data_IF_591827227301
#
_entry.id   IF_591827227301
#
_cell.length_a   1.000
_cell.length_b   1.000
_cell.length_c   1.000
_cell.angle_alpha   90.00
_cell.angle_beta   90.00
_cell.angle_gamma   90.00
#
_symmetry.space_group_name_H-M   'P 1'
#
loop_
_entity.id
_entity.type
_entity.pdbx_description
1 polymer ?
#
# COMPACT_ATOMS: atom_id res chain seq x y z
N UNK A 1 54.80 22.15 -4.55
CA UNK A 1 53.71 21.59 -5.31
C UNK A 1 52.27 22.37 -4.94
N UNK A 2 52.48 23.64 -5.04
CA UNK A 2 50.90 23.89 -5.20
C UNK A 2 49.86 23.21 -6.27
N UNK A 3 50.63 23.28 -7.74
CA UNK A 3 49.28 22.78 -8.66
C UNK A 3 48.80 21.46 -8.70
N UNK A 4 49.06 20.54 -8.09
CA UNK A 4 48.23 19.28 -7.49
C UNK A 4 47.27 19.73 -6.96
N UNK A 5 46.90 20.01 -5.68
CA UNK A 5 45.85 20.93 -5.06
C UNK A 5 44.46 21.78 -5.84
N UNK A 6 45.49 22.39 -6.42
CA UNK A 6 44.33 23.02 -7.10
C UNK A 6 43.58 22.25 -8.83
N UNK A 7 44.68 21.69 -9.24
CA UNK A 7 43.99 20.49 -10.09
C UNK A 7 43.16 19.88 -9.23
N UNK A 8 43.51 19.23 -8.35
CA UNK A 8 42.58 17.78 -7.25
C UNK A 8 41.01 19.04 -6.97
N UNK A 9 41.01 20.19 -6.36
CA UNK A 9 39.91 20.99 -6.60
C UNK A 9 39.09 21.11 -7.81
N UNK A 10 39.66 21.39 -9.02
CA UNK A 10 39.26 21.68 -10.21
C UNK A 10 38.61 20.66 -10.46
N UNK A 11 39.06 19.01 -10.39
CA UNK A 11 38.34 18.34 -10.65
C UNK A 11 37.14 17.76 -9.57
N UNK A 12 37.30 18.06 -8.48
CA UNK A 12 35.95 18.13 -7.44
C UNK A 12 35.18 18.81 -7.12
N UNK A 13 35.10 19.83 -7.49
CA UNK A 13 34.61 20.84 -8.32
C UNK A 13 33.65 20.50 -9.61
N UNK A 14 34.56 19.88 -10.77
CA UNK A 14 33.67 19.37 -11.92
C UNK A 14 32.61 18.13 -11.54
N UNK A 15 33.44 16.97 -11.28
CA UNK A 15 33.03 15.53 -10.55
C UNK A 15 31.14 16.21 -9.87
N UNK A 16 31.35 17.37 -9.18
CA UNK A 16 30.47 17.93 -8.47
C UNK A 16 29.39 18.57 -9.15
N UNK A 17 29.53 18.71 -10.14
CA UNK A 17 28.35 19.51 -10.67
C UNK A 17 27.77 18.50 -12.06
N UNK A 18 29.26 17.73 -12.31
CA UNK A 18 28.73 16.31 -13.24
C UNK A 18 27.54 15.08 -12.42
N UNK A 19 28.31 14.95 -11.22
CA UNK A 19 26.88 14.69 -10.09
C UNK A 19 25.64 15.03 -10.22
N UNK A 20 25.70 16.47 -9.26
CA UNK A 20 24.66 17.02 -9.23
C UNK A 20 23.63 17.24 -10.92
N UNK A 21 24.28 17.27 -11.80
CA UNK A 21 23.69 17.61 -13.38
C UNK A 21 23.09 15.97 -13.39
N UNK A 22 23.63 15.04 -13.55
CA UNK A 22 23.29 13.63 -13.36
C UNK A 22 22.51 13.05 -12.35
N UNK A 23 21.98 14.09 -11.18
CA UNK A 23 21.24 13.64 -9.98
C UNK A 23 20.00 14.29 -10.43
N UNK A 24 20.24 15.61 -11.22
CA UNK A 24 18.80 16.38 -11.79
C UNK A 24 18.40 15.77 -12.99
N UNK A 25 18.66 14.80 -14.02
CA UNK A 25 18.34 14.31 -15.03
C UNK A 25 18.04 12.76 -14.46
N UNK A 26 18.51 12.21 -13.73
CA UNK A 26 18.20 11.13 -13.16
C UNK A 26 16.36 11.28 -12.19
N UNK A 27 16.32 12.66 -11.83
CA UNK A 27 15.06 12.63 -10.96
C UNK A 27 14.48 12.88 -11.98
N UNK A 28 14.59 14.02 -12.90
CA UNK A 28 13.72 14.08 -14.17
C UNK A 28 13.30 13.03 -14.80
N UNK A 29 14.06 11.91 -15.17
CA UNK A 29 13.66 10.60 -15.84
C UNK A 29 13.07 9.80 -14.89
N UNK A 30 13.07 9.45 -14.05
CA UNK A 30 12.03 8.99 -12.89
C UNK A 30 10.56 9.72 -12.40
N UNK A 31 10.77 10.84 -12.61
CA UNK A 31 9.45 11.25 -12.61
C UNK A 31 8.67 11.55 -13.57
N UNK A 32 9.42 11.31 -14.96
CA UNK A 32 8.75 11.27 -16.20
C UNK A 32 8.25 9.69 -16.11
N UNK A 33 8.77 8.49 -15.90
CA UNK A 33 8.42 7.27 -16.28
C UNK A 33 7.48 7.24 -15.26
N UNK A 34 7.30 7.55 -13.97
CA UNK A 34 6.06 7.53 -12.88
C UNK A 34 5.08 7.77 -13.65
N UNK A 35 4.98 9.01 -13.98
CA UNK A 35 3.72 9.85 -14.60
C UNK A 35 3.44 8.90 -15.76
N UNK A 36 3.99 8.66 -16.69
CA UNK A 36 3.78 7.78 -18.21
C UNK A 36 3.42 6.20 -17.17
N UNK A 37 3.68 5.46 -16.35
CA UNK A 37 3.04 4.41 -16.08
C UNK A 37 2.11 4.61 -15.00
N UNK A 38 1.40 5.44 -14.42
CA UNK A 38 0.24 5.79 -13.99
C UNK A 38 -0.73 6.10 -14.70
N UNK A 39 0.00 6.93 -16.02
CA UNK A 39 -1.23 7.28 -16.91
C UNK A 39 -1.71 6.07 -17.86
N UNK A 40 -0.82 5.28 -18.39
CA UNK A 40 -0.74 3.84 -18.79
C UNK A 40 -1.61 2.70 -18.23
N UNK A 41 -1.55 2.75 -16.66
CA UNK A 41 -2.38 1.53 -16.01
C UNK A 41 -3.88 2.22 -15.80
N UNK A 42 -3.80 3.90 -15.26
CA UNK A 42 -5.27 4.27 -15.54
C UNK A 42 -5.86 4.17 -16.62
N UNK A 43 -5.32 4.15 -17.79
CA UNK A 43 -6.38 4.24 -19.31
C UNK A 43 -6.40 2.73 -19.36
N UNK A 44 -5.30 1.84 -19.13
CA UNK A 44 -5.80 0.33 -18.70
C UNK A 44 -7.38 -0.09 -17.61
N UNK A 45 -7.21 0.51 -16.85
CA UNK A 45 -8.32 -0.01 -15.77
C UNK A 45 -9.33 0.64 -16.49
N UNK A 46 -9.53 2.03 -16.84
CA UNK A 46 -10.65 2.67 -17.48
C UNK A 46 -11.16 2.06 -18.58
N UNK A 47 -10.45 1.21 -19.75
CA UNK A 47 -10.88 0.84 -20.72
C UNK A 47 -11.50 -0.49 -20.29
N UNK A 48 -10.93 -1.38 -19.00
CA UNK A 48 -12.02 -2.46 -18.47
C UNK A 48 -13.21 -2.44 -17.95
N UNK A 49 -12.99 -1.25 -17.31
CA UNK A 49 -14.35 -1.19 -16.73
C UNK A 49 -15.36 -0.36 -18.16
N UNK A 50 -14.82 0.42 -18.94
CA UNK A 50 -15.62 0.55 -19.69
C UNK A 50 -16.23 -0.69 -20.47
N UNK A 51 -15.70 -1.88 -20.69
CA UNK A 51 -16.09 -2.91 -21.61
C UNK A 51 -16.80 -3.95 -20.20
N UNK A 52 -16.41 -3.78 -19.04
CA UNK A 52 -17.23 -4.66 -18.39
C UNK A 52 -19.02 -4.28 -18.04
N UNK A 53 -18.98 -2.34 -17.89
CA UNK A 53 -19.90 -2.06 -18.13
C UNK A 53 -21.08 -1.86 -19.81
N UNK A 54 -20.30 -2.01 -20.81
CA UNK A 54 -20.92 -2.28 -22.07
C UNK A 54 -21.51 -3.87 -21.76
N UNK A 55 -20.62 -4.94 -21.71
CA UNK A 55 -20.75 -6.16 -21.37
C UNK A 55 -21.90 -6.69 -20.70
N UNK A 56 -22.13 -5.98 -19.23
CA UNK A 56 -23.40 -5.54 -18.33
C UNK A 56 -24.63 -5.73 -19.13
N UNK A 57 -24.72 -4.19 -19.41
CA UNK A 57 -26.08 -4.01 -20.04
C UNK A 57 -26.26 -4.72 -21.34
N UNK A 58 -25.62 -4.84 -22.07
CA UNK A 58 -25.39 -5.87 -23.46
C UNK A 58 -26.36 -7.29 -22.80
N UNK A 59 -25.97 -7.55 -21.91
CA UNK A 59 -26.49 -9.17 -21.18
C UNK A 59 -27.56 -8.69 -20.48
N UNK A 60 -28.17 -7.88 -19.86
CA UNK A 60 -29.29 -7.38 -18.97
C UNK A 60 -29.99 -7.36 -20.31
N UNK A 61 -29.72 -6.55 -21.23
CA UNK A 61 -30.87 -5.84 -22.10
C UNK A 61 -31.51 -7.10 -23.02
N UNK A 62 -30.24 -7.70 -23.80
CA UNK A 62 -30.70 -9.52 -24.52
C UNK A 62 -31.63 -10.47 -23.68
N UNK A 63 -31.71 -10.64 -21.91
CA UNK A 63 -32.39 -11.09 -21.07
C UNK A 63 -33.73 -10.46 -20.97
N UNK A 64 -33.97 -9.55 -21.09
CA UNK A 64 -34.74 -8.60 -20.55
C UNK A 64 -35.50 -7.66 -21.84
N UNK A 65 -35.71 -7.88 -23.15
CA UNK A 65 -36.14 -7.59 -24.17
C UNK A 65 -37.05 -8.30 -24.63
N UNK A 66 -37.54 -10.02 -24.34
CA UNK A 66 -38.04 -10.60 -24.51
C UNK A 66 -39.90 -10.47 -24.15
N UNK A 67 -39.40 -9.88 -22.82
CA UNK A 67 -40.51 -9.73 -22.12
C UNK A 67 -41.08 -8.16 -21.70
N UNK A 68 -40.45 -7.25 -22.43
CA UNK A 68 -40.53 -6.25 -21.71
C UNK A 68 -40.99 -4.93 -23.21
N UNK A 69 -40.61 -5.43 -24.53
CA UNK A 69 -41.32 -4.48 -25.68
C UNK A 69 -42.05 -5.45 -26.60
N UNK A 70 -42.80 -5.05 -27.30
CA UNK A 70 -43.36 -5.92 -28.33
C UNK A 70 -42.75 -5.55 -29.78
N UNK A 71 -42.83 -6.90 -30.38
CA UNK A 71 -41.98 -6.81 -31.64
C UNK A 71 -41.52 -5.81 -32.64
N UNK A 72 -43.28 -5.38 -32.78
CA UNK A 72 -43.32 -4.13 -33.43
C UNK A 72 -41.81 -2.71 -33.11
N UNK A 73 -42.24 -2.80 -31.79
CA UNK A 73 -40.80 -1.78 -30.97
C UNK A 73 -39.77 -1.50 -30.55
N UNK A 74 -39.54 -3.09 -30.79
CA UNK A 74 -37.93 -3.76 -30.80
C UNK A 74 -36.78 -2.71 -31.01
N UNK A 75 -36.72 -2.76 -32.36
CA UNK A 75 -35.52 -2.05 -33.07
C UNK A 75 -35.39 -0.82 -32.89
N UNK A 76 -36.92 -0.19 -33.22
CA UNK A 76 -36.99 1.51 -32.28
C UNK A 76 -35.97 1.56 -30.91
N UNK A 77 -36.52 0.58 -29.88
CA UNK A 77 -36.06 0.64 -28.47
C UNK A 77 -34.45 0.15 -28.50
N UNK A 78 -34.31 -0.79 -29.54
CA UNK A 78 -33.12 -1.21 -29.51
C UNK A 78 -31.79 0.19 -29.72
N UNK A 79 -32.28 0.76 -30.85
CA UNK A 79 -31.70 2.10 -31.31
C UNK A 79 -31.80 3.05 -30.19
N UNK A 80 -33.09 3.08 -29.78
CA UNK A 80 -32.86 4.47 -28.34
C UNK A 80 -32.17 3.89 -26.89
N UNK A 81 -31.71 2.63 -26.88
CA UNK A 81 -31.28 2.25 -25.89
C UNK A 81 -29.87 2.43 -26.23
N UNK A 82 -29.25 1.67 -27.16
CA UNK A 82 -28.13 2.12 -28.40
C UNK A 82 -27.73 3.62 -27.78
N UNK A 83 -28.64 4.45 -28.62
CA UNK A 83 -28.29 5.76 -28.26
C UNK A 83 -27.92 6.41 -26.85
N UNK A 84 -28.24 6.13 -26.07
CA UNK A 84 -28.88 6.37 -24.48
C UNK A 84 -27.27 6.15 -23.42
N UNK A 85 -27.07 4.46 -24.08
CA UNK A 85 -25.91 3.81 -23.63
C UNK A 85 -24.75 4.99 -24.04
N UNK A 86 -24.24 5.26 -25.85
CA UNK A 86 -23.33 5.55 -26.09
C UNK A 86 -23.06 7.25 -25.82
N UNK A 87 -24.42 7.66 -24.77
CA UNK A 87 -24.38 8.98 -24.42
C UNK A 87 -23.72 9.13 -23.19
N UNK A 88 -24.45 7.75 -22.45
CA UNK A 88 -23.60 7.27 -21.04
C UNK A 88 -22.63 7.07 -20.90
N UNK A 89 -21.89 6.38 -21.83
CA UNK A 89 -20.34 5.88 -22.16
C UNK A 89 -19.37 7.15 -22.42
N UNK A 90 -20.03 8.27 -22.88
CA UNK A 90 -18.68 9.47 -23.68
C UNK A 90 -19.20 10.40 -22.49
N UNK A 91 -19.94 10.44 -21.31
CA UNK A 91 -20.69 11.35 -20.68
C UNK A 91 -19.57 10.70 -19.06
N UNK A 92 -19.85 9.33 -19.02
CA UNK A 92 -18.72 8.73 -17.72
C UNK A 92 -17.48 9.16 -18.57
N UNK A 93 -16.44 8.88 -19.63
CA UNK A 93 -15.35 9.06 -20.07
C UNK A 93 -15.15 10.30 -19.61
N UNK A 94 -15.85 11.62 -19.87
CA UNK A 94 -15.40 12.66 -19.73
C UNK A 94 -15.57 13.01 -18.63
N UNK A 95 -16.74 12.77 -17.44
CA UNK A 95 -16.29 13.03 -16.26
C UNK A 95 -15.58 12.53 -15.42
N UNK A 96 -15.13 11.13 -15.41
CA UNK A 96 -13.96 10.27 -15.09
C UNK A 96 -12.31 10.76 -15.58
N UNK A 97 -12.30 11.36 -16.66
CA UNK A 97 -10.98 11.98 -17.17
C UNK A 97 -10.56 13.11 -16.45
N UNK A 98 -11.77 14.01 -16.76
CA UNK A 98 -12.01 15.07 -15.91
C UNK A 98 -11.45 15.22 -14.26
N UNK A 99 -12.12 14.08 -13.44
CA UNK A 99 -11.93 14.30 -12.41
C UNK A 99 -10.04 13.38 -12.25
N UNK A 100 -9.70 12.98 -13.06
CA UNK A 100 -8.38 11.90 -13.04
C UNK A 100 -7.09 13.67 -13.52
N UNK A 101 -7.44 14.72 -14.41
CA UNK A 101 -6.74 15.76 -14.72
C UNK A 101 -6.62 16.49 -13.04
N UNK A 102 -8.14 16.77 -12.46
CA UNK A 102 -8.15 17.28 -11.18
C UNK A 102 -7.18 16.40 -10.35
N UNK A 103 -7.74 15.58 -9.42
CA UNK A 103 -6.70 14.44 -8.51
C UNK A 103 -5.22 14.63 -9.68
N UNK A 104 -4.51 14.53 -10.38
CA UNK A 104 -3.37 14.45 -10.75
C UNK A 104 -2.62 15.90 -10.77
N UNK A 105 -3.43 16.77 -11.01
CA UNK A 105 -2.81 18.36 -11.01
C UNK A 105 -2.44 18.66 -9.25
N UNK A 106 -3.60 18.24 -8.74
CA UNK A 106 -3.43 18.53 -6.88
C UNK A 106 -2.48 17.93 -6.49
N UNK A 107 -2.11 16.61 -6.76
CA UNK A 107 -1.55 15.32 -6.81
C UNK A 107 0.25 15.92 -6.87
N UNK A 108 0.18 16.37 -8.17
CA UNK A 108 1.25 17.40 -8.88
C UNK A 108 2.13 18.32 -7.99
N UNK A 109 0.95 19.45 -7.32
CA UNK A 109 0.95 20.39 -6.71
C UNK A 109 1.35 20.13 -5.57
N UNK A 110 1.01 18.79 -4.75
CA UNK A 110 1.07 18.58 -3.25
C UNK A 110 2.69 18.20 -3.39
N UNK A 111 2.73 17.23 -4.06
CA UNK A 111 4.15 17.19 -4.72
C UNK A 111 4.87 17.74 -4.92
N UNK A 112 5.30 18.63 -5.78
CA UNK A 112 5.92 19.91 -5.77
C UNK A 112 6.26 20.68 -4.52
N UNK A 113 5.15 20.52 -4.06
CA UNK A 113 5.69 21.53 -2.56
C UNK A 113 6.48 21.23 -1.54
N UNK A 114 6.00 19.56 -1.19
CA UNK A 114 7.04 18.54 -0.21
C UNK A 114 8.70 18.75 -0.97
N UNK A 115 8.80 18.48 -2.14
CA UNK A 115 9.83 18.48 -2.92
C UNK A 115 10.72 19.97 -2.82
N UNK A 116 9.80 21.11 -2.72
CA UNK A 116 10.62 22.39 -2.99
C UNK A 116 11.10 22.38 -1.68
N UNK A 117 10.37 21.95 -0.43
CA UNK A 117 10.49 22.43 0.94
C UNK A 117 11.59 21.39 1.56
N UNK A 118 11.78 20.27 1.22
CA UNK A 118 12.81 19.02 1.52
C UNK A 118 13.98 19.52 0.82
N UNK A 119 13.92 19.57 -0.77
CA UNK A 119 15.51 20.30 -1.17
C UNK A 119 15.75 21.60 -0.70
N UNK A 120 15.05 22.70 -0.25
CA UNK A 120 15.37 23.92 0.58
C UNK A 120 15.81 23.88 2.05
N UNK A 121 15.20 22.80 2.69
CA UNK A 121 16.13 22.08 4.02
C UNK A 121 17.14 21.63 3.91
N UNK A 122 17.18 20.57 2.66
CA UNK A 122 18.44 20.00 2.21
C UNK A 122 20.15 20.84 2.40
N UNK A 123 19.33 22.16 1.47
CA UNK A 123 20.35 22.71 1.43
C UNK A 123 20.41 24.29 2.68
N UNK A 124 19.90 23.82 3.14
CA UNK A 124 19.98 25.02 4.31
C UNK A 124 20.83 23.82 5.83
N UNK A 125 20.55 22.56 5.78
CA UNK A 125 21.71 21.90 6.94
C UNK A 125 22.76 21.57 6.18
N UNK A 126 23.30 21.43 4.61
CA UNK A 126 24.15 21.11 3.78
C UNK A 126 25.79 22.32 3.88
N UNK A 127 25.68 23.17 4.92
CA UNK A 127 27.10 23.29 5.33
C UNK A 127 27.65 23.28 6.59
N UNK A 128 26.78 22.06 7.21
CA UNK A 128 28.01 21.60 8.56
C UNK A 128 28.77 20.34 8.44
N UNK A 129 27.94 19.19 7.95
CA UNK A 129 28.76 17.98 7.99
C UNK A 129 29.08 17.40 6.87
N UNK A 130 31.01 17.59 6.88
CA UNK A 130 31.70 16.26 5.79
C UNK A 130 31.49 15.50 5.48
N UNK A 131 31.45 15.12 3.96
CA UNK A 131 32.24 13.55 3.91
C UNK A 131 31.52 12.75 4.11
N UNK A 132 30.76 12.02 3.99
CA UNK A 132 30.40 10.75 3.17
C UNK A 132 29.95 10.50 1.70
N UNK A 133 30.55 10.01 0.80
CA UNK A 133 30.38 10.12 -0.30
C UNK A 133 29.46 8.67 -0.40
N UNK A 134 28.34 8.81 -1.05
CA UNK A 134 27.59 7.34 -1.23
C UNK A 134 27.42 7.85 -3.31
N UNK A 135 27.64 7.00 -4.01
CA UNK A 135 27.12 6.67 -5.17
C UNK A 135 25.64 6.77 -5.55
N UNK A 136 24.90 6.69 -6.87
CA UNK A 136 23.51 6.71 -6.98
C UNK A 136 23.77 5.35 -7.82
N UNK A 137 22.26 5.15 -7.94
CA UNK A 137 21.59 3.67 -8.54
C UNK A 137 21.44 2.32 -7.74
N UNK A 138 20.31 1.85 -8.47
CA UNK A 138 18.83 1.73 -7.44
C UNK A 138 18.47 0.03 -7.11
N UNK A 139 18.54 -0.14 -5.97
CA UNK A 139 17.55 -0.93 -5.12
C UNK A 139 16.77 -0.77 -4.16
N UNK A 140 15.68 -0.64 -3.81
CA UNK A 140 15.20 -0.36 -2.50
C UNK A 140 16.02 -1.26 -1.84
N UNK A 141 17.16 -0.53 -1.27
CA UNK A 141 17.93 -1.04 0.03
C UNK A 141 17.30 -1.59 1.40
N UNK A 142 16.93 -2.87 1.50
CA UNK A 142 16.05 -3.27 2.78
C UNK A 142 16.76 -2.01 4.19
N UNK A 143 18.06 -1.60 4.19
CA UNK A 143 18.38 -1.10 4.95
C UNK A 143 17.52 0.76 5.36
N UNK A 144 17.20 0.97 3.90
CA UNK A 144 16.31 2.37 3.52
C UNK A 144 15.20 2.50 3.93
N UNK A 145 14.47 1.21 3.43
CA UNK A 145 13.09 0.62 4.06
C UNK A 145 12.79 0.73 5.51
N UNK A 146 14.02 -0.07 6.34
CA UNK A 146 14.23 -0.45 7.83
C UNK A 146 14.52 0.97 8.42
N UNK A 147 15.17 2.07 7.52
CA UNK A 147 15.22 3.42 8.20
C UNK A 147 14.40 4.31 8.17
N UNK A 148 13.03 3.88 6.75
CA UNK A 148 12.20 4.64 6.89
C UNK A 148 11.06 4.25 7.59
N UNK A 149 10.54 3.03 7.70
CA UNK A 149 9.93 2.37 8.57
C UNK A 149 10.02 3.03 10.14
N UNK A 150 11.64 3.21 10.88
CA UNK A 150 12.12 3.24 11.67
C UNK A 150 11.68 4.94 11.84
N UNK A 151 11.79 5.86 10.89
CA UNK A 151 11.10 7.12 10.88
C UNK A 151 10.04 7.52 10.74
N UNK A 152 9.31 6.78 10.00
CA UNK A 152 7.53 6.81 10.25
C UNK A 152 6.88 6.63 11.66
N UNK A 153 8.16 5.01 12.04
CA UNK A 153 7.55 4.81 13.98
C UNK A 153 7.70 5.86 15.02
N UNK A 154 8.72 6.72 14.72
CA UNK A 154 9.00 8.01 15.46
C UNK A 154 8.09 9.28 15.27
N UNK A 155 7.55 9.43 13.94
CA UNK A 155 6.26 10.63 14.20
C UNK A 155 5.20 9.37 14.45
N UNK A 156 4.98 8.48 14.81
CA UNK A 156 3.86 8.38 15.32
C UNK A 156 2.79 7.54 14.38
N UNK A 157 2.98 7.68 12.78
CA UNK A 157 2.36 7.40 11.82
C UNK A 157 2.40 5.44 11.66
N UNK A 158 2.01 4.65 12.78
CA UNK A 158 2.11 3.75 12.89
C UNK A 158 1.20 2.63 11.68
N UNK A 159 0.42 3.21 10.98
CA UNK A 159 -0.14 2.69 9.57
C UNK A 159 0.20 2.58 8.66
N UNK A 160 1.12 3.71 8.24
CA UNK A 160 2.10 4.03 7.21
C UNK A 160 3.52 3.10 7.24
N UNK A 161 3.69 3.19 8.75
CA UNK A 161 5.26 1.86 8.56
C UNK A 161 4.57 0.76 8.54
N UNK A 162 3.72 0.45 9.32
CA UNK A 162 3.07 -1.24 9.07
C UNK A 162 2.62 -1.69 7.52
N UNK A 163 2.21 -0.52 6.79
CA UNK A 163 1.74 -0.63 5.14
C UNK A 163 2.92 -1.38 4.13
N UNK A 164 4.09 -0.33 4.71
CA UNK A 164 6.10 -0.48 3.98
C UNK A 164 6.22 -1.93 4.78
N UNK A 165 6.02 -1.88 5.70
CA UNK A 165 6.46 -3.84 6.38
C UNK A 165 5.48 -4.50 5.63
N UNK A 166 4.66 -4.68 5.17
CA UNK A 166 4.16 -5.65 4.79
C UNK A 166 4.06 -5.50 3.52
N UNK A 167 4.78 -4.66 2.88
CA UNK A 167 4.49 -4.33 1.04
C UNK A 167 5.81 -4.98 0.80
N UNK A 168 6.48 -5.57 1.38
CA UNK A 168 7.73 -5.67 1.22
C UNK A 168 7.38 -7.79 1.28
N UNK A 169 6.63 -7.74 1.83
CA UNK A 169 6.02 -9.50 2.34
C UNK A 169 7.16 -10.05 2.98
N UNK A 170 8.53 -9.93 3.71
CA UNK A 170 9.58 -10.26 4.57
C UNK A 170 8.78 -10.25 5.70
N UNK A 171 9.06 -11.14 6.49
CA UNK A 171 8.36 -11.50 7.70
C UNK A 171 10.13 -11.64 8.67
N UNK A 172 10.33 -10.99 8.28
CA UNK A 172 11.52 -11.02 9.22
C UNK A 172 12.20 -9.15 9.33
N UNK A 173 11.05 -8.47 8.81
CA UNK A 173 11.08 -6.98 8.63
C UNK A 173 10.10 -6.40 9.31
N UNK A 174 8.71 -7.68 9.44
CA UNK A 174 7.59 -7.24 10.01
C UNK A 174 7.76 -7.60 11.48
N UNK A 175 8.44 -8.29 11.84
CA UNK A 175 9.07 -9.06 13.29
C UNK A 175 9.56 -7.48 13.70
N UNK A 176 10.86 -7.26 12.87
CA UNK A 176 11.52 -6.51 13.54
C UNK A 176 10.47 -4.62 13.81
N UNK A 177 9.33 -4.81 12.87
CA UNK A 177 9.04 -3.70 13.12
C UNK A 177 8.18 -4.27 14.28
N UNK A 178 7.41 -5.20 14.13
CA UNK A 178 6.54 -5.25 15.71
C UNK A 178 7.88 -5.52 16.38
N UNK A 179 9.08 -5.80 16.99
CA UNK A 179 10.01 -5.52 18.09
C UNK A 179 9.83 -3.86 18.62
N UNK A 180 10.20 -2.93 16.92
CA UNK A 180 10.38 -1.53 17.16
C UNK A 180 9.32 -0.73 18.35
N UNK A 181 8.17 -1.04 18.72
CA UNK A 181 7.07 -0.63 19.23
C UNK A 181 6.25 -1.83 20.07
N UNK A 182 5.80 -1.55 21.06
CA UNK A 182 5.04 -2.21 22.20
C UNK A 182 3.70 -2.25 21.18
N UNK A 183 3.04 -3.55 21.44
CA UNK A 183 1.53 -3.82 20.69
C UNK A 183 -0.05 -2.90 21.56
N UNK A 184 0.76 -2.66 22.80
CA UNK A 184 -0.03 -1.74 24.14
C UNK A 184 -0.12 -0.27 23.49
N UNK A 185 1.07 0.39 22.90
CA UNK A 185 0.99 1.07 22.14
C UNK A 185 0.25 1.45 20.98
N UNK A 186 0.13 0.84 19.87
CA UNK A 186 -0.58 1.06 19.11
C UNK A 186 -2.12 0.76 18.96
N UNK A 187 -2.35 -0.57 19.25
CA UNK A 187 -3.81 -0.88 19.40
C UNK A 187 -4.35 -0.20 20.96
N UNK A 188 -3.57 0.49 22.03
CA UNK A 188 -4.19 1.26 23.43
C UNK A 188 -5.04 2.54 22.60
N UNK A 189 -4.94 3.24 21.38
CA UNK A 189 -4.69 4.19 20.89
C UNK A 189 -6.97 4.29 20.68
N UNK A 190 -7.64 5.24 20.75
CA UNK A 190 -8.94 4.97 20.31
C UNK A 190 -9.45 6.08 19.65
N UNK A 191 -9.56 6.09 18.53
CA UNK A 191 -9.76 5.04 17.50
C UNK A 191 -8.70 4.20 17.23
N UNK A 192 -8.46 3.05 16.68
CA UNK A 192 -6.94 2.07 16.36
C UNK A 192 -6.27 2.84 15.14
N UNK A 193 -5.39 3.24 15.18
CA UNK A 193 -4.32 3.48 13.73
C UNK A 193 -4.24 2.58 12.99
N UNK A 194 -4.33 1.62 13.08
CA UNK A 194 -3.89 0.59 12.06
C UNK A 194 -5.41 0.29 11.26
N UNK A 195 -5.28 0.26 10.01
CA UNK A 195 -6.56 -0.30 9.01
C UNK A 195 -7.02 -1.71 8.71
N UNK A 196 -8.16 -1.55 8.79
CA UNK A 196 -8.30 -3.24 8.22
C UNK A 196 -7.63 -4.16 7.49
N UNK A 197 -7.08 -3.69 6.48
CA UNK A 197 -6.97 -4.82 5.46
C UNK A 197 -5.37 -4.42 6.03
N UNK A 198 -4.72 -3.56 6.82
CA UNK A 198 -3.57 -3.44 7.56
C UNK A 198 -3.37 -4.81 8.63
N UNK A 199 -4.24 -4.69 9.33
CA UNK A 199 -4.45 -5.68 10.75
C UNK A 199 -4.71 -7.44 9.66
N UNK A 200 -5.56 -6.99 8.89
CA UNK A 200 -5.30 -8.63 8.17
C UNK A 200 -4.21 -9.44 7.53
N UNK A 201 -3.51 -7.82 6.66
CA UNK A 201 -2.53 -8.56 6.68
C UNK A 201 -1.22 -8.78 7.38
N UNK A 202 -1.19 -8.12 8.56
CA UNK A 202 -0.85 -8.41 9.83
C UNK A 202 -0.96 -9.48 10.20
N UNK A 203 -2.19 -10.11 10.23
CA UNK A 203 -2.48 -11.32 10.96
C UNK A 203 -1.77 -12.27 10.22
N UNK A 204 -1.83 -12.69 9.20
CA UNK A 204 -1.63 -13.46 7.80
C UNK A 204 -0.30 -13.30 7.98
N UNK A 205 0.83 -12.61 8.19
CA UNK A 205 2.37 -12.38 7.86
C UNK A 205 2.64 -13.06 8.91
N UNK A 206 2.32 -12.65 10.66
CA UNK A 206 2.57 -13.34 11.36
C UNK A 206 2.40 -14.47 11.95
N UNK A 207 1.24 -14.83 10.96
CA UNK A 207 0.57 -16.34 11.32
C UNK A 207 1.06 -17.19 10.33
N UNK A 208 2.29 -16.77 9.68
CA UNK A 208 2.50 -17.35 8.31
C UNK A 208 3.74 -18.37 8.80
N UNK A 209 4.28 -17.91 9.81
CA UNK A 209 5.70 -18.87 10.37
C UNK A 209 5.43 -18.79 12.32
N UNK A 210 5.06 -19.28 12.84
CA UNK A 210 5.40 -19.25 14.67
C UNK A 210 6.12 -19.80 15.08
N UNK A 211 7.22 -20.19 14.39
CA UNK A 211 8.09 -20.73 14.77
C UNK A 211 9.49 -20.18 15.56
N UNK A 212 9.51 -19.01 15.08
CA UNK A 212 10.27 -18.30 15.50
C UNK A 212 9.95 -16.42 16.41
N UNK A 213 10.33 -15.97 17.62
CA UNK A 213 10.03 -14.89 18.39
C UNK A 213 8.11 -15.13 18.21
N UNK A 214 7.84 -16.52 18.80
CA UNK A 214 6.56 -16.73 19.15
C UNK A 214 5.86 -16.03 19.90
N UNK A 215 6.21 -15.21 20.97
CA UNK A 215 5.80 -14.44 22.13
C UNK A 215 5.37 -12.85 21.60
N UNK A 216 6.23 -12.52 20.83
CA UNK A 216 6.01 -10.89 20.12
C UNK A 216 4.41 -11.11 19.12
N UNK A 217 4.65 -12.12 18.34
CA UNK A 217 3.41 -12.75 17.46
C UNK A 217 2.20 -12.80 17.80
N UNK A 218 2.15 -13.31 18.81
CA UNK A 218 0.70 -14.22 19.75
C UNK A 218 0.49 -12.56 20.46
N UNK A 219 1.19 -11.82 20.73
CA UNK A 219 1.00 -10.47 21.45
C UNK A 219 0.30 -9.50 20.13
N UNK A 220 0.53 -9.63 19.08
CA UNK A 220 0.48 -8.57 18.00
C UNK A 220 -0.79 -9.48 17.53
N UNK A 221 -0.79 -10.92 17.69
CA UNK A 221 -2.18 -11.07 16.98
C UNK A 221 -3.25 -11.09 18.31
N UNK A 222 -3.34 -11.10 19.09
CA UNK A 222 -3.88 -10.92 20.38
C UNK A 222 -4.82 -9.45 19.79
N UNK A 223 -3.85 -8.53 19.94
CA UNK A 223 -4.29 -7.06 19.81
C UNK A 223 -5.09 -6.95 18.69
N UNK A 224 -4.24 -7.80 17.10
CA UNK A 224 -4.48 -7.43 16.39
C UNK A 224 -6.39 -7.95 15.68
N UNK A 225 -6.36 -9.22 16.37
CA UNK A 225 -7.90 -9.73 16.23
C UNK A 225 -9.22 -9.02 17.22
N UNK A 226 -8.40 -8.61 18.08
CA UNK A 226 -9.53 -7.91 18.85
C UNK A 226 -9.97 -6.36 18.51
N UNK A 227 -9.09 -5.71 17.67
CA UNK A 227 -9.24 -4.34 16.80
C UNK A 227 -9.80 -4.95 15.58
N UNK A 228 -10.14 -6.24 15.16
CA UNK A 228 -11.02 -6.27 14.19
C UNK A 228 -12.29 -5.96 13.93
N UNK A 229 -13.06 -5.08 12.69
CA UNK A 229 -14.05 -4.48 12.87
C UNK A 229 -14.92 -5.22 11.89
N UNK A 230 -15.92 -6.30 12.25
CA UNK A 230 -16.98 -7.26 11.46
C UNK A 230 -17.79 -6.48 10.98
N UNK A 231 -18.53 -5.51 10.60
CA UNK A 231 -19.21 -4.51 10.02
C UNK A 231 -18.62 -4.02 8.51
N UNK A 232 -17.23 -4.18 8.76
CA UNK A 232 -16.80 -3.52 7.37
C UNK A 232 -17.04 -4.65 5.97
N UNK A 233 -18.29 -4.29 5.28
CA UNK A 233 -18.36 -5.46 4.11
C UNK A 233 -17.31 -5.83 2.96
N UNK A 234 -16.51 -4.89 3.39
CA UNK A 234 -15.22 -5.20 2.31
C UNK A 234 -13.93 -6.13 2.73
N UNK A 235 -13.82 -6.32 4.04
CA UNK A 235 -12.31 -7.34 4.52
C UNK A 235 -13.66 -8.07 5.18
N UNK A 236 -14.90 -8.45 5.41
CA UNK A 236 -15.37 -9.08 5.76
C UNK A 236 -15.17 -10.71 5.20
N UNK A 237 -15.41 -10.92 3.85
CA UNK A 237 -14.66 -12.08 2.81
C UNK A 237 -12.96 -12.24 3.14
N UNK A 238 -12.31 -11.80 3.14
CA UNK A 238 -11.04 -12.48 3.43
C UNK A 238 -10.42 -12.45 5.03
N UNK A 239 -11.56 -11.71 6.20
CA UNK A 239 -11.66 -11.92 7.19
C UNK A 239 -11.66 -13.67 7.69
N UNK A 240 -12.50 -14.05 7.01
CA UNK A 240 -13.28 -15.56 7.35
C UNK A 240 -12.21 -16.25 7.10
N UNK A 241 -11.88 -16.27 5.90
CA UNK A 241 -10.38 -17.57 5.09
C UNK A 241 -9.05 -16.63 6.48
N UNK A 242 -8.97 -15.92 6.81
CA UNK A 242 -7.56 -15.59 7.41
C UNK A 242 -7.78 -16.37 8.84
N UNK A 243 -9.14 -16.04 9.38
CA UNK A 243 -8.87 -16.48 10.59
C UNK A 243 -9.01 -17.81 10.60
N UNK A 244 -9.54 -18.70 9.27
CA UNK A 244 -9.88 -20.29 9.62
C UNK A 244 -8.29 -20.20 9.29
N UNK A 245 -7.36 -19.75 8.85
CA UNK A 245 -5.98 -20.06 8.54
C UNK A 245 -5.39 -19.91 9.82
N UNK A 246 -5.39 -18.94 10.19
CA UNK A 246 -4.89 -18.44 11.70
C UNK A 246 -5.25 -19.61 13.12
N UNK A 247 -6.50 -20.13 13.23
CA UNK A 247 -7.10 -21.27 13.95
C UNK A 247 -6.55 -22.64 13.74
N UNK A 248 -6.14 -22.62 12.29
CA UNK A 248 -5.82 -24.12 12.19
C UNK A 248 -4.09 -24.18 12.15
N UNK A 249 -3.34 -22.51 12.31
CA UNK A 249 -1.80 -22.40 12.61
C UNK A 249 -1.32 -22.68 14.23
N UNK A 250 -2.50 -21.82 14.69
CA UNK A 250 -2.28 -21.57 16.09
C UNK A 250 -2.45 -23.17 16.95
N UNK A 251 -3.48 -24.25 15.95
CA UNK A 251 -3.92 -25.56 16.78
C UNK A 251 -2.46 -26.61 16.60
N UNK A 252 -1.51 -26.53 15.60
CA UNK A 252 -0.45 -26.94 14.56
C UNK A 252 0.67 -26.55 15.45
N UNK A 253 0.71 -25.21 16.03
CA UNK A 253 1.28 -24.25 17.15
C UNK A 253 1.77 -24.84 18.62
N UNK A 254 0.28 -25.12 18.88
CA UNK A 254 -0.09 -25.57 20.27
C UNK A 254 0.15 -27.30 20.41
N UNK A 255 -0.07 -27.81 19.82
CA UNK A 255 0.42 -29.60 19.24
C UNK A 255 1.64 -29.49 19.61
N UNK A 256 2.47 -28.65 18.92
CA UNK A 256 3.98 -28.47 18.93
C UNK A 256 5.01 -27.78 19.99
N UNK A 257 4.26 -27.29 20.69
CA UNK A 257 5.20 -26.33 21.77
C UNK A 257 5.36 -26.99 22.76
N UNK A 258 6.41 -27.00 23.22
CA UNK A 258 6.83 -26.95 24.81
C UNK A 258 7.01 -26.15 25.73
N UNK A 259 6.26 -24.73 25.37
CA UNK A 259 6.52 -23.97 26.23
C UNK A 259 4.71 -23.72 26.24
N UNK A 260 4.43 -23.69 28.46
CA UNK A 260 3.01 -24.15 28.79
C UNK A 260 2.31 -22.30 28.48
N UNK A 261 3.67 -21.21 28.83
CA UNK A 261 2.79 -20.15 28.96
C UNK A 261 2.24 -19.55 27.20
N UNK A 262 3.53 -19.85 26.36
CA UNK A 262 2.83 -19.57 24.87
C UNK A 262 1.28 -20.57 24.51
N UNK A 263 1.69 -21.99 24.64
CA UNK A 263 0.70 -22.44 24.76
C UNK A 263 -0.86 -22.01 25.15
N UNK A 264 -0.92 -21.74 26.27
CA UNK A 264 -1.81 -21.25 27.10
C UNK A 264 -2.50 -19.39 26.30
N UNK A 265 -1.54 -18.76 25.95
CA UNK A 265 -1.84 -17.83 25.13
C UNK A 265 -2.22 -18.28 23.85
N UNK A 266 -1.63 -18.94 23.33
CA UNK A 266 -2.05 -19.28 21.47
C UNK A 266 -3.28 -20.16 21.88
N UNK A 267 -3.85 -20.76 23.05
CA UNK A 267 -5.11 -21.72 22.91
C UNK A 267 -6.19 -19.94 23.45
N UNK A 268 -5.82 -19.40 24.14
CA UNK A 268 -6.98 -18.11 24.09
C UNK A 268 -6.64 -17.28 23.11
N UNK A 269 -6.10 -16.91 22.40
CA UNK A 269 -5.99 -16.58 20.87
C UNK A 269 -7.25 -16.75 19.99
N UNK A 270 -6.84 -18.92 20.06
CA UNK A 270 -7.89 -19.55 19.32
C UNK A 270 -9.51 -19.11 19.71
N UNK A 271 -9.13 -19.65 20.88
CA UNK A 271 -10.68 -19.35 21.63
C UNK A 271 -11.50 -18.18 20.97
N UNK A 272 -10.86 -16.92 21.26
CA UNK A 272 -10.91 -15.40 20.80
C UNK A 272 -11.17 -15.17 19.11
N UNK A 273 -10.37 -15.77 18.82
CA UNK A 273 -10.55 -16.23 17.04
C UNK A 273 -11.78 -16.93 16.28
N UNK A 274 -12.16 -18.32 16.77
CA UNK A 274 -12.98 -19.22 16.73
C UNK A 274 -14.34 -18.09 17.02
N UNK A 275 -14.72 -17.62 18.41
CA UNK A 275 -15.52 -16.63 18.81
C UNK A 275 -16.28 -15.37 17.36
N UNK A 276 -15.07 -14.86 17.07
CA UNK A 276 -15.33 -14.02 16.07
C UNK A 276 -15.89 -14.53 14.44
N UNK A 277 -15.29 -15.82 14.57
CA UNK A 277 -15.51 -16.31 13.22
C UNK A 277 -17.53 -17.00 13.42
N UNK A 278 -17.76 -17.30 14.47
CA UNK A 278 -18.74 -17.84 14.89
C UNK A 278 -19.94 -17.00 15.32
N UNK A 279 -19.40 -15.41 15.02
CA UNK A 279 -20.65 -14.47 15.65
C UNK A 279 -21.14 -13.91 14.17
#
# INVERSE_FOLDING_TARGET
MPSLDRLCHSLFSQLGEIFQKGTREFLHQAQEHIDKHNQEQVAEAMKKVQSDVERSLQTFLRDHQAALVPPDFRAPFDEAVNNALQGLETGLLQALTGQQEKLMNSLKEEMHGVLKESVAAAVAEGAASRSKMATPVPFADPHLLLQQITLLMRQGQYNMAFQQALSVADLATVVSTCEMVSPTSIFGQHPCPLQQPVLLSLIQQLCADLSSSSDIKLKYLEEAVLSLDKENAITKEHMKVILSQLCLKLNNFIMGTASHDLGRMARRLLMVTQSLLNS
#
